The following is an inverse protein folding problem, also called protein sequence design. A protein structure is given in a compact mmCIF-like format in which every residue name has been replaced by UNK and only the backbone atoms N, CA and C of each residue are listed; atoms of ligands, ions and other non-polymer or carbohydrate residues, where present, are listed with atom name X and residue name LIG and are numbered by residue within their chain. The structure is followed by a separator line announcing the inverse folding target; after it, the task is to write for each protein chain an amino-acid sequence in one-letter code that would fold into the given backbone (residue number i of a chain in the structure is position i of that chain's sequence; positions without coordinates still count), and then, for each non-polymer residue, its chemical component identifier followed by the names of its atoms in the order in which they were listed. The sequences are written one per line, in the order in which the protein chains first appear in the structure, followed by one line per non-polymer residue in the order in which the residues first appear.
data_IF_594049253639
#
_entry.id   IF_594049253639
#
_cell.length_a   1.000
_cell.length_b   1.000
_cell.length_c   1.000
_cell.angle_alpha   90.00
_cell.angle_beta   90.00
_cell.angle_gamma   90.00
#
_symmetry.space_group_name_H-M   'P 1'
#
loop_
_entity.id
_entity.type
_entity.pdbx_description
1 polymer ?
#
# COMPACT_ATOMS: atom_id res chain seq x y z
N UNK A 1 -0.89 -20.34 -8.50
CA UNK A 1 -0.48 -19.07 -8.88
C UNK A 1 -0.20 -18.33 -7.71
N UNK A 2 1.18 -18.42 -8.03
CA UNK A 2 2.40 -17.46 -6.76
C UNK A 2 3.03 -16.20 -7.26
N UNK A 3 3.21 -15.56 -6.34
CA UNK A 3 3.66 -13.95 -6.45
C UNK A 3 4.79 -14.18 -7.17
N UNK A 4 5.23 -13.63 -8.49
CA UNK A 4 6.59 -13.88 -9.18
C UNK A 4 7.12 -12.65 -8.99
N UNK A 5 6.73 -11.41 -9.02
CA UNK A 5 7.40 -9.86 -9.19
C UNK A 5 5.98 -8.90 -8.37
N UNK A 6 6.88 -7.93 -7.77
CA UNK A 6 6.34 -6.77 -7.29
C UNK A 6 6.73 -5.72 -7.46
N UNK A 7 6.39 -4.66 -8.19
CA UNK A 7 6.35 -3.08 -8.31
C UNK A 7 6.04 -2.46 -7.24
N UNK A 8 6.86 -2.08 -6.55
CA UNK A 8 6.02 -0.45 -5.61
C UNK A 8 6.13 0.78 -6.19
N UNK A 9 5.25 1.73 -6.97
CA UNK A 9 5.35 2.82 -7.54
C UNK A 9 5.31 3.89 -5.96
N UNK A 10 6.01 5.14 -5.53
CA UNK A 10 5.98 5.51 -4.82
C UNK A 10 5.68 7.06 -5.48
N UNK A 11 4.53 7.53 -5.12
CA UNK A 11 3.79 8.60 -6.05
C UNK A 11 3.13 9.74 -4.98
N UNK A 12 3.60 10.84 -5.63
CA UNK A 12 3.47 12.13 -4.77
C UNK A 12 2.27 12.82 -5.14
N UNK A 13 1.10 12.76 -4.99
CA UNK A 13 0.06 13.47 -5.68
C UNK A 13 -0.62 14.76 -5.47
N UNK A 14 -0.08 15.70 -6.03
CA UNK A 14 -0.26 17.29 -6.07
C UNK A 14 -1.97 17.34 -5.67
N UNK A 15 -2.19 17.42 -3.83
CA UNK A 15 -3.82 17.24 -3.79
C UNK A 15 -4.30 18.68 -4.06
N UNK A 16 -5.11 19.25 -4.96
CA UNK A 16 -5.92 20.51 -5.47
C UNK A 16 -6.07 21.18 -4.09
N UNK A 17 -5.74 22.42 -4.64
CA UNK A 17 -5.94 24.03 -3.86
C UNK A 17 -7.75 24.21 -2.88
N UNK A 18 -7.56 23.77 -1.78
CA UNK A 18 -8.95 23.96 -1.35
C UNK A 18 -10.24 22.39 -1.17
N UNK A 19 -9.41 21.76 -0.69
CA UNK A 19 -10.02 20.19 -0.26
C UNK A 19 -11.40 21.07 0.98
N UNK A 20 -12.18 20.65 0.88
CA UNK A 20 -13.81 20.99 1.95
C UNK A 20 -13.58 20.62 3.29
N UNK A 21 -12.67 19.88 3.75
CA UNK A 21 -12.24 20.07 4.61
C UNK A 21 -11.27 20.29 5.27
N UNK A 22 -10.61 21.03 4.84
CA UNK A 22 -9.13 21.91 5.11
C UNK A 22 -9.33 22.94 6.51
N UNK A 23 -10.41 23.63 6.28
CA UNK A 23 -10.72 24.49 7.32
C UNK A 23 -11.38 24.42 8.89
N UNK A 24 -11.65 22.96 8.55
CA UNK A 24 -12.68 22.27 9.91
C UNK A 24 -11.92 21.12 10.50
N UNK A 25 -11.36 20.31 9.63
CA UNK A 25 -10.79 18.87 10.07
C UNK A 25 -9.62 18.80 9.19
N UNK A 26 -8.73 19.90 8.31
CA UNK A 26 -7.33 19.50 7.97
C UNK A 26 -6.28 18.93 8.76
N UNK A 27 -5.75 17.65 8.30
CA UNK A 27 -4.49 17.09 8.56
C UNK A 27 -3.26 17.49 7.61
N UNK A 28 -3.11 18.66 7.92
CA UNK A 28 -2.21 19.57 6.90
C UNK A 28 -0.84 18.90 6.22
N UNK A 29 -0.52 17.85 6.90
CA UNK A 29 0.39 16.95 6.39
C UNK A 29 0.26 15.75 5.70
N UNK A 30 -1.43 15.26 5.91
CA UNK A 30 -1.79 14.58 5.03
C UNK A 30 -1.63 15.02 3.37
N UNK A 31 -1.55 16.06 2.89
CA UNK A 31 -1.50 16.92 1.89
C UNK A 31 -0.67 16.66 1.02
N UNK A 32 0.57 16.33 1.94
CA UNK A 32 1.88 16.57 1.46
C UNK A 32 2.35 14.85 1.06
N UNK A 33 1.55 13.74 1.75
CA UNK A 33 2.05 12.74 2.12
C UNK A 33 2.57 11.66 0.88
N UNK A 34 3.64 10.95 0.89
CA UNK A 34 3.70 10.34 -0.06
C UNK A 34 2.55 8.84 -0.19
N UNK A 35 2.78 8.54 -1.55
CA UNK A 35 1.67 6.99 -1.56
C UNK A 35 2.43 6.20 -2.66
N UNK A 36 2.40 5.14 -1.60
CA UNK A 36 3.07 3.55 -1.83
C UNK A 36 1.67 2.78 -2.75
N UNK A 37 2.04 2.39 -4.12
CA UNK A 37 0.97 1.30 -5.00
C UNK A 37 2.49 0.21 -5.42
N UNK A 38 1.54 -0.97 -4.86
CA UNK A 38 1.97 -2.13 -4.82
C UNK A 38 1.42 -2.83 -6.02
N UNK A 39 2.48 -2.83 -7.15
CA UNK A 39 1.95 -3.95 -8.47
C UNK A 39 2.31 -5.10 -8.29
N UNK A 40 1.17 -6.44 -7.86
CA UNK A 40 1.91 -7.80 -7.73
C UNK A 40 1.39 -8.77 -8.86
N UNK A 41 2.62 -9.39 -9.21
CA UNK A 41 2.31 -10.09 -10.29
C UNK A 41 2.50 -11.38 -10.28
N UNK A 42 1.79 -12.54 -10.68
CA UNK A 42 1.39 -13.57 -10.53
C UNK A 42 2.58 -14.70 -11.41
N UNK A 43 3.21 -15.60 -11.26
CA UNK A 43 3.21 -17.05 -12.57
C UNK A 43 2.67 -17.34 -13.45
N UNK A 44 1.39 -16.76 -13.36
CA UNK A 44 0.38 -17.16 -14.07
C UNK A 44 0.00 -15.56 -14.88
N UNK A 45 0.77 -14.68 -15.09
CA UNK A 45 0.46 -13.61 -15.95
C UNK A 45 -0.37 -12.45 -15.24
N UNK A 46 -1.17 -13.14 -13.92
CA UNK A 46 -2.16 -11.94 -13.43
C UNK A 46 -1.37 -11.12 -12.43
N UNK A 47 -1.93 -9.76 -12.93
CA UNK A 47 -1.81 -8.26 -12.24
C UNK A 47 -2.63 -8.37 -11.09
N UNK A 48 -2.03 -7.72 -9.98
CA UNK A 48 -2.84 -7.04 -8.89
C UNK A 48 -2.80 -6.13 -8.38
N UNK A 49 -3.06 -5.27 -8.37
CA UNK A 49 -3.10 -3.64 -7.44
C UNK A 49 -3.80 -3.45 -6.34
N UNK A 50 -2.52 -3.12 -4.97
CA UNK A 50 -3.27 -2.68 -3.63
C UNK A 50 -2.29 -1.54 -3.38
N UNK A 51 -2.56 -0.58 -2.56
CA UNK A 51 -2.45 0.58 -2.06
C UNK A 51 -1.55 0.56 -0.76
N UNK A 52 -0.37 0.83 0.00
CA UNK A 52 0.09 1.03 1.13
C UNK A 52 -0.32 2.36 1.72
N UNK A 53 -0.75 2.10 3.09
CA UNK A 53 -1.39 3.06 3.99
C UNK A 53 -0.17 4.35 3.93
N UNK A 54 -0.76 5.84 4.06
CA UNK A 54 0.51 6.44 4.30
C UNK A 54 0.57 6.83 5.42
N UNK A 55 2.12 7.50 5.70
CA UNK A 55 3.21 7.49 6.73
C UNK A 55 3.60 5.85 7.29
N UNK A 56 3.28 4.92 6.81
CA UNK A 56 4.09 3.46 6.63
C UNK A 56 5.30 3.53 6.51
N UNK A 57 6.20 3.48 7.28
CA UNK A 57 8.21 3.32 7.54
C UNK A 57 8.38 2.44 6.24
N UNK A 58 9.13 3.07 5.19
CA UNK A 58 9.84 2.20 3.74
C UNK A 58 10.23 0.91 4.22
N UNK A 59 11.08 0.98 5.24
CA UNK A 59 11.67 -0.60 6.08
C UNK A 59 10.80 -1.27 6.25
N UNK A 60 9.09 -1.46 6.62
CA UNK A 60 8.15 -1.91 6.90
C UNK A 60 7.63 -2.66 5.56
N UNK A 61 7.04 -1.59 4.58
CA UNK A 61 6.95 -1.91 3.74
C UNK A 61 7.59 -2.96 2.74
N UNK A 62 8.72 -2.71 2.75
CA UNK A 62 9.86 -3.48 2.13
C UNK A 62 10.04 -4.82 2.71
N UNK A 63 10.17 -5.02 3.94
CA UNK A 63 9.81 -6.00 4.25
C UNK A 63 9.00 -7.05 4.51
N UNK A 64 7.56 -6.50 4.31
CA UNK A 64 6.11 -7.29 4.10
C UNK A 64 6.16 -7.34 2.51
N UNK A 65 6.58 -6.40 1.60
CA UNK A 65 6.45 -6.73 0.14
C UNK A 65 7.72 -7.93 -0.13
N UNK A 66 8.87 -8.12 0.40
CA UNK A 66 9.99 -9.46 0.38
C UNK A 66 9.28 -10.31 1.00
N UNK A 67 8.27 -10.32 1.98
CA UNK A 67 7.74 -11.84 2.38
C UNK A 67 6.64 -12.28 1.65
N UNK A 68 5.74 -11.43 0.87
CA UNK A 68 4.73 -11.18 -0.34
C UNK A 68 5.60 -12.66 -1.46
N UNK A 69 6.81 -12.73 -1.77
CA UNK A 69 7.20 -12.92 -3.06
C UNK A 69 7.19 -14.21 -3.11
N UNK A 70 6.75 -15.39 -3.98
CA UNK A 70 6.77 -17.02 -3.74
C UNK A 70 5.27 -17.66 -2.94
N UNK A 71 4.66 -16.19 -2.70
CA UNK A 71 3.22 -16.80 -1.99
C UNK A 71 2.15 -17.28 -3.04
N UNK A 72 1.65 -18.62 -2.57
CA UNK A 72 0.81 -18.84 -3.22
C UNK A 72 -0.67 -17.94 -2.64
N UNK A 73 -1.10 -17.22 -3.58
CA UNK A 73 -2.16 -16.20 -3.37
C UNK A 73 -3.83 -17.00 -3.09
N UNK A 74 -3.78 -18.49 -3.59
CA UNK A 74 -4.89 -19.14 -3.56
C UNK A 74 -4.73 -19.78 -2.11
N UNK A 75 -4.42 -19.69 -1.33
CA UNK A 75 -3.61 -20.38 0.11
C UNK A 75 -3.74 -19.51 1.04
N UNK A 76 -3.95 -17.94 0.40
CA UNK A 76 -4.10 -16.64 1.19
C UNK A 76 -5.37 -17.15 2.02
N UNK A 77 -5.68 -17.12 3.24
CA UNK A 77 -6.83 -17.06 4.21
C UNK A 77 -7.01 -15.40 4.46
N UNK A 78 -7.95 -14.82 3.79
CA UNK A 78 -8.43 -14.12 4.12
C UNK A 78 -9.30 -13.32 5.35
N UNK A 79 -9.91 -14.38 5.89
CA UNK A 79 -10.36 -14.33 7.37
C UNK A 79 -9.35 -14.38 8.53
N UNK A 80 -8.06 -14.46 8.06
CA UNK A 80 -6.76 -14.30 8.98
C UNK A 80 -6.01 -13.52 8.29
N UNK A 81 -5.87 -12.69 8.39
CA UNK A 81 -4.91 -11.16 7.85
C UNK A 81 -3.80 -11.49 8.62
N UNK A 82 -2.95 -12.03 7.07
CA UNK A 82 -1.18 -12.04 8.25
C UNK A 82 -0.41 -10.74 8.29
N UNK A 83 -0.98 -10.33 7.91
CA UNK A 83 -0.14 -8.49 7.49
C UNK A 83 -1.35 -7.26 8.55
N UNK A 84 -1.39 -7.09 9.22
CA UNK A 84 -1.40 -5.35 9.79
C UNK A 84 -0.33 -4.29 9.41
N UNK A 85 -0.32 -4.09 7.58
CA UNK A 85 -0.75 -2.66 7.46
C UNK A 85 -1.47 -2.15 8.74
N UNK A 86 -1.00 -1.63 9.35
CA UNK A 86 -1.52 -0.19 10.30
C UNK A 86 -0.76 0.91 10.30
N UNK A 87 -1.26 2.15 9.73
CA UNK A 87 -1.20 3.33 9.89
C UNK A 87 -2.15 3.42 11.50
N UNK A 88 -1.10 4.53 11.90
CA UNK A 88 -2.02 5.15 13.06
C UNK A 88 -3.32 5.72 12.24
N UNK A 89 -4.49 5.89 13.22
CA UNK A 89 -5.78 7.01 12.69
C UNK A 89 -4.87 7.52 13.75
N UNK A 90 -4.48 9.31 13.52
CA UNK A 90 -4.22 10.45 14.18
C UNK A 90 -4.80 10.30 15.53
#
# INVERSE_FOLDING_TARGET
MKISRIKLHIVNVPERHWWWSDDTYGQPLHQCAEHGIAEVETDEGLTGLTQVERFTDQKIIDEQLRGWLGTDVLQVNLAHPRATMAGSFE
#
